data_IF_687953993722
#
_entry.id   IF_687953993722
#
_cell.length_a   1.000
_cell.length_b   1.000
_cell.length_c   1.000
_cell.angle_alpha   90.00
_cell.angle_beta   90.00
_cell.angle_gamma   90.00
#
_symmetry.space_group_name_H-M   'P 1'
#
loop_
_entity.id
_entity.type
_entity.pdbx_description
1 polymer ?
#
# COMPACT_ATOMS: atom_id res chain seq x y z
N UNK A 1 32.76 -48.88 -41.41
CA UNK A 1 32.36 -48.40 -40.00
C UNK A 1 32.49 -47.21 -39.95
N UNK A 2 31.21 -46.17 -39.86
CA UNK A 2 31.25 -45.24 -39.21
C UNK A 2 30.86 -43.77 -40.58
N UNK A 3 29.69 -43.47 -40.20
CA UNK A 3 28.64 -42.86 -40.80
C UNK A 3 27.19 -42.30 -39.97
N UNK A 4 26.66 -43.08 -38.99
CA UNK A 4 25.45 -43.38 -38.70
C UNK A 4 25.19 -42.69 -36.94
N UNK A 5 26.76 -42.31 -36.13
CA UNK A 5 26.89 -41.66 -35.17
C UNK A 5 27.24 -40.31 -35.02
N UNK A 6 27.24 -39.26 -36.10
CA UNK A 6 27.52 -38.23 -36.41
C UNK A 6 26.14 -37.05 -35.73
N UNK A 7 24.86 -37.62 -36.74
CA UNK A 7 23.55 -37.23 -36.68
C UNK A 7 22.83 -36.93 -35.55
N UNK A 8 22.95 -37.91 -34.79
CA UNK A 8 22.22 -38.47 -33.31
C UNK A 8 22.73 -37.14 -32.80
N UNK A 9 24.34 -37.10 -32.11
CA UNK A 9 24.83 -36.06 -31.05
C UNK A 9 24.73 -34.47 -31.46
N UNK A 10 24.50 -34.26 -32.40
CA UNK A 10 23.72 -33.04 -32.99
C UNK A 10 22.47 -32.43 -33.01
N UNK A 11 21.54 -33.81 -33.20
CA UNK A 11 20.02 -33.18 -32.86
C UNK A 11 19.77 -33.71 -31.45
N UNK A 12 20.34 -33.94 -30.20
CA UNK A 12 20.57 -34.20 -28.94
C UNK A 12 21.06 -32.79 -27.95
N UNK A 13 21.92 -32.27 -28.87
CA UNK A 13 22.73 -31.07 -28.44
C UNK A 13 22.16 -29.92 -29.15
N UNK A 14 20.82 -29.83 -29.88
CA UNK A 14 20.07 -28.64 -30.36
C UNK A 14 19.18 -28.83 -29.95
N UNK A 15 18.13 -29.59 -29.11
CA UNK A 15 16.95 -30.03 -28.50
C UNK A 15 17.44 -29.48 -27.03
N UNK A 16 18.35 -30.01 -26.18
CA UNK A 16 18.80 -29.68 -25.10
C UNK A 16 19.03 -27.53 -25.27
N UNK A 17 19.38 -27.32 -25.99
CA UNK A 17 20.06 -25.77 -25.85
C UNK A 17 18.45 -25.18 -26.44
N UNK A 18 17.46 -25.46 -27.41
CA UNK A 18 16.63 -25.37 -27.22
C UNK A 18 15.25 -25.59 -26.02
N UNK A 19 15.75 -26.52 -25.66
CA UNK A 19 14.64 -26.80 -24.08
C UNK A 19 15.28 -25.55 -22.71
N UNK A 20 17.12 -25.51 -22.75
CA UNK A 20 16.91 -24.83 -22.45
C UNK A 20 16.84 -23.32 -22.03
N UNK A 21 16.57 -22.41 -23.57
CA UNK A 21 16.36 -20.93 -24.07
C UNK A 21 14.43 -21.05 -23.59
N UNK A 22 13.87 -22.33 -23.66
CA UNK A 22 12.85 -22.16 -23.57
C UNK A 22 12.07 -21.88 -21.91
N UNK A 23 13.09 -22.88 -21.15
CA UNK A 23 12.69 -22.89 -19.68
C UNK A 23 13.50 -21.27 -19.33
N UNK A 24 14.36 -20.91 -19.35
CA UNK A 24 15.10 -19.54 -18.94
C UNK A 24 13.94 -18.64 -19.55
N UNK A 25 13.53 -18.34 -20.51
CA UNK A 25 12.05 -17.14 -20.71
C UNK A 25 10.87 -17.54 -20.29
N UNK A 26 10.91 -19.01 -19.82
CA UNK A 26 9.50 -19.42 -19.14
C UNK A 26 10.01 -18.98 -17.86
N UNK A 27 11.14 -19.03 -17.13
CA UNK A 27 11.27 -18.42 -15.75
C UNK A 27 11.01 -17.43 -15.50
N UNK A 28 12.41 -16.65 -16.65
CA UNK A 28 11.70 -14.76 -16.68
C UNK A 28 10.60 -14.56 -17.02
N UNK A 29 9.83 -14.54 -17.21
CA UNK A 29 8.07 -14.32 -17.84
C UNK A 29 7.52 -14.69 -16.55
N UNK A 30 7.63 -16.15 -15.73
CA UNK A 30 7.22 -16.34 -14.27
C UNK A 30 7.49 -15.29 -12.79
N UNK A 31 8.88 -14.93 -13.29
CA UNK A 31 9.00 -14.35 -12.52
C UNK A 31 8.83 -12.56 -12.54
N UNK A 32 8.94 -12.51 -13.60
CA UNK A 32 7.82 -11.03 -14.09
C UNK A 32 6.44 -10.78 -13.93
N UNK A 33 5.92 -12.15 -13.97
CA UNK A 33 4.23 -11.96 -13.60
C UNK A 33 4.91 -12.10 -11.95
N UNK A 34 5.39 -12.73 -11.60
CA UNK A 34 5.46 -12.54 -9.54
C UNK A 34 5.57 -11.18 -9.10
N UNK A 35 6.42 -10.41 -9.68
CA UNK A 35 6.79 -9.44 -9.62
C UNK A 35 6.35 -8.32 -10.08
N UNK A 36 5.09 -8.61 -10.87
CA UNK A 36 3.93 -7.56 -11.29
C UNK A 36 2.77 -7.74 -10.73
N UNK A 37 2.60 -8.91 -10.27
CA UNK A 37 1.83 -9.31 -9.03
C UNK A 37 1.70 -8.91 -7.81
N UNK A 38 3.31 -8.74 -7.43
CA UNK A 38 3.81 -8.07 -6.11
C UNK A 38 3.83 -6.64 -5.84
N UNK A 39 3.93 -6.07 -6.87
CA UNK A 39 4.48 -4.64 -7.05
C UNK A 39 2.69 -3.98 -7.66
N UNK A 40 1.27 -4.82 -6.83
CA UNK A 40 0.03 -4.31 -7.48
C UNK A 40 -0.22 -2.64 -7.01
N UNK A 41 0.10 -2.69 -5.64
CA UNK A 41 -0.01 -1.44 -4.33
C UNK A 41 0.50 -0.15 -4.65
N UNK A 42 2.08 -0.67 -5.29
CA UNK A 42 2.83 0.67 -5.33
C UNK A 42 1.94 0.89 -7.22
N UNK A 43 2.07 0.31 -7.95
CA UNK A 43 1.17 0.92 -9.35
C UNK A 43 -0.54 1.39 -8.84
N UNK A 44 -1.25 0.85 -8.52
CA UNK A 44 -2.59 1.25 -8.48
C UNK A 44 -1.96 2.42 -7.16
N UNK A 45 -1.57 2.96 -6.32
CA UNK A 45 -1.09 3.96 -6.14
C UNK A 45 -0.64 5.12 -7.13
N UNK A 46 0.29 5.12 -7.83
CA UNK A 46 1.02 5.90 -8.93
C UNK A 46 0.18 6.00 -10.04
N UNK A 47 -0.90 5.11 -10.37
CA UNK A 47 -1.76 5.56 -11.41
C UNK A 47 -2.98 6.45 -10.75
N UNK A 48 -3.44 6.33 -9.17
CA UNK A 48 -4.36 6.94 -8.51
C UNK A 48 -4.42 8.41 -8.96
N UNK A 49 -5.78 8.91 -9.22
CA UNK A 49 -5.70 10.22 -9.76
C UNK A 49 -5.63 11.07 -8.80
N UNK A 50 -5.03 12.06 -8.89
CA UNK A 50 -4.11 13.70 -8.59
C UNK A 50 -4.93 14.25 -7.84
N UNK A 51 -5.12 14.82 -6.30
CA UNK A 51 -5.88 16.31 -6.14
C UNK A 51 -5.64 17.42 -6.44
N UNK A 52 -6.82 17.90 -7.30
CA UNK A 52 -6.70 18.89 -8.18
C UNK A 52 -6.12 20.13 -6.67
N UNK A 53 -5.48 21.14 -7.27
CA UNK A 53 -5.10 22.79 -6.80
C UNK A 53 -6.15 24.29 -7.52
N UNK A 54 -6.70 24.59 -7.08
CA UNK A 54 -7.12 24.63 -5.34
C UNK A 54 -8.09 23.28 -5.26
N UNK A 55 -7.97 22.69 -4.22
CA UNK A 55 -9.08 21.77 -3.77
C UNK A 55 -10.42 21.67 -3.86
N UNK A 56 -10.87 21.30 -4.90
CA UNK A 56 -12.74 21.36 -4.99
C UNK A 56 -13.46 20.10 -4.73
N UNK A 57 -12.92 19.14 -4.87
CA UNK A 57 -13.42 18.29 -4.57
C UNK A 57 -12.64 17.55 -3.52
N UNK A 58 -13.30 16.13 -2.78
CA UNK A 58 -12.74 15.11 -1.96
C UNK A 58 -11.71 14.19 -2.62
N UNK A 59 -10.14 14.24 -1.97
CA UNK A 59 -9.52 13.73 -2.55
C UNK A 59 -9.19 12.86 -1.52
N UNK A 60 -9.26 10.92 -1.90
CA UNK A 60 -8.68 10.77 -0.73
C UNK A 60 -7.96 9.02 -1.59
N UNK A 61 -6.81 8.80 -0.42
CA UNK A 61 -6.27 7.71 -0.70
C UNK A 61 -6.19 6.35 0.59
N UNK A 62 -6.02 5.16 0.25
CA UNK A 62 -6.74 4.24 1.79
C UNK A 62 -6.02 2.88 1.34
N UNK A 63 -5.27 2.33 2.22
CA UNK A 63 -4.98 1.02 2.11
C UNK A 63 -6.11 0.22 2.06
N UNK A 64 -7.79 0.47 2.42
CA UNK A 64 -8.79 -0.25 1.48
C UNK A 64 -9.03 0.14 0.67
N UNK A 65 -8.80 1.32 -0.29
CA UNK A 65 -8.92 1.49 -1.51
C UNK A 65 -8.09 0.89 -2.22
N UNK A 66 -6.86 -0.06 -2.10
CA UNK A 66 -6.04 -0.38 -2.68
C UNK A 66 -6.32 -1.62 -2.75
N UNK A 67 -6.45 -2.52 -1.70
CA UNK A 67 -6.68 -3.96 -1.58
C UNK A 67 -8.10 -4.11 -2.13
N UNK A 68 -9.21 -3.14 -1.70
CA UNK A 68 -10.42 -3.90 -2.40
C UNK A 68 -10.39 -3.75 -4.04
N UNK A 69 -9.25 -2.88 -4.93
CA UNK A 69 -9.27 -3.10 -5.99
C UNK A 69 -8.64 -4.33 -6.89
N UNK A 70 -8.57 -4.88 -6.16
CA UNK A 70 -7.61 -6.41 -6.19
C UNK A 70 -8.97 -7.52 -6.73
N UNK A 71 -8.72 -7.89 -7.85
CA UNK A 71 -10.10 -8.88 -8.70
C UNK A 71 -10.79 -9.84 -7.77
N UNK A 72 -10.20 -10.25 -7.06
CA UNK A 72 -11.05 -11.25 -5.59
C UNK A 72 -10.59 -11.09 -4.28
N UNK A 73 -11.56 -10.54 -3.52
CA UNK A 73 -11.72 -9.83 -2.35
C UNK A 73 -12.78 -11.08 -2.01
N UNK A 74 -12.20 -11.75 -1.49
CA UNK A 74 -13.50 -12.91 -0.55
C UNK A 74 -14.48 -12.10 0.57
N UNK A 75 -15.74 -12.31 0.53
CA UNK A 75 -16.69 -12.51 0.58
C UNK A 75 -16.53 -11.53 2.37
N UNK A 76 -16.32 -12.10 3.15
CA UNK A 76 -15.86 -12.05 5.00
C UNK A 76 -15.22 -11.02 4.43
N UNK A 77 -14.29 -11.05 3.52
CA UNK A 77 -13.16 -9.78 3.82
C UNK A 77 -13.50 -8.20 3.47
N UNK A 78 -14.70 -8.84 2.28
CA UNK A 78 -15.27 -7.25 1.99
C UNK A 78 -15.54 -6.37 3.13
N UNK A 79 -16.50 -6.93 4.15
CA UNK A 79 -17.00 -6.70 5.50
C UNK A 79 -16.19 -5.95 6.32
N UNK A 80 -14.93 -6.65 6.25
CA UNK A 80 -13.25 -5.56 6.99
C UNK A 80 -12.91 -4.45 6.32
N UNK A 81 -12.92 -4.10 5.11
CA UNK A 81 -12.07 -3.29 4.58
C UNK A 81 -11.71 -2.05 5.31
N UNK A 82 -13.16 -1.40 5.44
CA UNK A 82 -13.09 -0.02 5.56
C UNK A 82 -12.88 0.12 7.08
N UNK A 83 -12.13 -0.93 8.17
CA UNK A 83 -11.36 -1.19 9.23
C UNK A 83 -9.82 -0.52 8.69
N UNK A 84 -9.43 -1.13 7.83
CA UNK A 84 -8.48 -0.89 7.51
C UNK A 84 -7.85 0.95 6.91
N UNK A 85 -8.82 1.93 6.75
CA UNK A 85 -8.78 3.13 6.75
C UNK A 85 -8.30 3.38 8.09
N UNK A 86 -8.48 3.40 8.96
CA UNK A 86 -8.25 3.63 10.32
C UNK A 86 -6.66 3.18 10.60
N UNK A 87 -6.26 2.71 9.32
CA UNK A 87 -4.60 2.35 9.60
C UNK A 87 -3.74 2.82 8.55
N UNK A 88 -4.46 3.39 7.31
CA UNK A 88 -3.68 3.91 6.38
C UNK A 88 -4.72 4.56 5.44
N UNK A 89 -4.69 5.78 5.55
CA UNK A 89 -5.91 6.96 5.04
C UNK A 89 -5.37 8.64 4.78
N UNK A 90 -5.21 8.74 3.64
CA UNK A 90 -4.75 10.14 3.48
C UNK A 90 -6.19 10.76 3.01
N UNK A 91 -6.67 11.77 3.78
CA UNK A 91 -8.05 12.11 2.68
C UNK A 91 -7.83 13.80 2.86
N UNK A 92 -7.92 14.29 1.79
CA UNK A 92 -7.76 15.49 1.33
C UNK A 92 -8.96 16.60 0.63
N UNK A 93 -9.90 17.44 1.23
CA UNK A 93 -10.82 17.94 0.47
C UNK A 93 -11.00 19.31 0.89
N UNK A 94 -12.10 19.96 0.08
CA UNK A 94 -12.41 21.69 0.35
C UNK A 94 -12.78 22.07 2.12
N UNK A 95 -13.48 21.02 2.96
CA UNK A 95 -13.73 21.23 4.08
C UNK A 95 -12.78 20.60 5.05
N UNK A 96 -12.40 19.35 4.84
CA UNK A 96 -11.25 18.58 6.13
C UNK A 96 -10.61 18.07 5.11
N UNK A 97 -9.54 17.76 5.86
CA UNK A 97 -8.18 17.23 5.75
C UNK A 97 -8.06 16.21 7.13
N UNK A 98 -8.07 14.57 6.40
CA UNK A 98 -7.37 13.54 7.91
C UNK A 98 -6.18 12.60 7.67
N UNK A 99 -5.81 11.61 8.17
CA UNK A 99 -5.41 10.96 7.94
C UNK A 99 -5.50 9.33 9.04
N UNK A 100 -5.21 8.25 8.43
CA UNK A 100 -5.82 7.35 9.00
C UNK A 100 -6.81 7.25 9.37
N UNK A 101 -8.61 7.15 8.96
CA UNK A 101 -9.67 7.13 9.56
C UNK A 101 -10.14 8.06 10.61
N UNK A 102 -9.29 9.22 10.65
CA UNK A 102 -9.26 10.36 11.66
C UNK A 102 -9.51 11.70 10.63
N UNK A 103 -9.95 12.77 10.21
CA UNK A 103 -10.51 13.58 9.78
C UNK A 103 -10.76 14.80 10.40
N UNK A 104 -10.17 16.18 10.13
CA UNK A 104 -10.42 17.57 11.01
C UNK A 104 -10.94 18.65 9.85
N UNK A 105 -12.21 19.37 10.18
CA UNK A 105 -12.84 20.46 9.19
C UNK A 105 -11.10 21.46 9.66
N UNK A 106 -10.96 22.19 7.97
CA UNK A 106 -9.92 23.26 8.12
C UNK A 106 -10.04 24.05 9.36
N UNK A 107 -11.62 24.85 9.63
CA UNK A 107 -11.64 25.30 10.72
C UNK A 107 -11.39 25.02 11.78
N UNK A 108 -10.83 23.63 12.28
CA UNK A 108 -10.32 23.42 13.79
C UNK A 108 -8.71 23.28 13.72
N UNK A 109 -7.97 23.48 12.33
CA UNK A 109 -6.78 23.13 12.65
C UNK A 109 -5.87 24.56 13.06
N UNK A 110 -4.99 24.44 13.40
CA UNK A 110 -4.50 24.79 14.26
C UNK A 110 -3.13 25.55 13.87
N UNK A 111 -1.96 23.44 12.88
CA UNK A 111 -0.73 24.04 12.44
C UNK A 111 -0.55 22.68 11.94
N UNK A 112 0.04 22.79 10.59
CA UNK A 112 0.49 21.93 9.91
C UNK A 112 2.13 21.16 10.23
N UNK A 113 2.24 20.63 10.35
CA UNK A 113 3.71 20.07 10.50
C UNK A 113 3.96 18.99 9.63
N UNK A 114 5.41 19.70 8.94
CA UNK A 114 6.02 18.85 8.22
C UNK A 114 7.29 17.83 8.91
N UNK A 115 7.26 16.74 8.31
CA UNK A 115 8.46 16.00 8.98
C UNK A 115 8.92 15.56 7.93
N UNK A 116 10.85 14.82 8.15
CA UNK A 116 10.76 14.66 7.28
C UNK A 116 11.07 13.30 6.65
N UNK A 117 11.02 13.01 5.20
CA UNK A 117 10.71 11.02 4.80
C UNK A 117 11.92 10.64 5.49
N UNK A 118 12.95 10.93 5.92
CA UNK A 118 13.95 10.05 6.55
C UNK A 118 13.83 10.30 8.21
N UNK A 119 12.94 10.95 8.36
CA UNK A 119 12.21 10.28 10.39
C UNK A 119 11.34 9.27 9.81
N UNK A 120 10.30 9.72 9.39
CA UNK A 120 9.29 9.21 8.60
C UNK A 120 8.76 7.58 8.48
N UNK A 121 9.78 7.47 7.80
CA UNK A 121 10.26 5.84 6.96
C UNK A 121 11.79 4.66 7.74
N UNK A 122 12.59 5.13 8.37
CA UNK A 122 13.36 4.26 8.74
C UNK A 122 12.91 3.79 9.82
N UNK A 123 12.45 4.46 10.96
CA UNK A 123 11.97 4.00 12.18
C UNK A 123 10.74 2.96 12.02
N UNK A 124 10.50 2.47 11.10
CA UNK A 124 9.05 1.61 11.13
C UNK A 124 10.13 0.86 11.27
N UNK A 125 9.11 -0.10 12.69
CA UNK A 125 9.28 -1.63 13.01
C UNK A 125 8.48 -2.54 12.40
N UNK A 126 8.97 -2.89 11.08
CA UNK A 126 8.06 -3.22 10.51
C UNK A 126 7.02 -4.75 10.51
N UNK A 127 7.57 -5.59 11.23
CA UNK A 127 6.68 -6.36 12.55
C UNK A 127 5.70 -6.04 12.90
N UNK A 128 5.72 -4.73 14.04
CA UNK A 128 5.29 -4.03 14.21
C UNK A 128 3.92 -3.30 13.74
N UNK A 129 4.17 -3.10 12.39
CA UNK A 129 3.20 -2.78 11.42
C UNK A 129 2.45 -3.51 11.02
N UNK A 130 2.70 -4.99 10.93
CA UNK A 130 1.81 -5.98 10.57
C UNK A 130 1.20 -6.82 11.30
N UNK A 131 2.22 -6.72 13.09
CA UNK A 131 1.56 -6.99 14.60
C UNK A 131 -0.13 -5.95 14.32
N UNK A 132 0.28 -4.36 14.13
CA UNK A 132 -0.59 -3.18 14.35
C UNK A 132 -2.13 -3.54 13.32
N UNK A 133 -2.23 -4.39 11.64
CA UNK A 133 -2.93 -4.70 11.82
C UNK A 133 -3.74 -5.70 11.89
N UNK A 134 -3.26 -6.61 12.32
CA UNK A 134 -3.21 -8.11 12.97
C UNK A 134 -4.53 -7.56 14.12
N UNK A 135 -3.96 -6.58 14.79
CA UNK A 135 -4.56 -6.56 16.40
C UNK A 135 -5.71 -5.77 15.99
N UNK A 136 -5.67 -4.34 14.76
CA UNK A 136 -7.35 -3.99 14.46
C UNK A 136 -8.30 -4.62 13.99
N UNK A 137 -7.75 -5.80 13.01
CA UNK A 137 -9.01 -6.69 12.27
C UNK A 137 -9.51 -7.83 13.59
N UNK A 138 -10.64 -7.51 13.42
CA UNK A 138 -11.55 -8.94 14.64
C UNK A 138 -11.04 -10.41 13.78
N UNK A 139 -11.15 -11.44 14.65
CA UNK A 139 -10.65 -12.59 14.69
C UNK A 139 -11.90 -13.72 13.80
N UNK A 140 -12.11 -12.99 12.46
CA UNK A 140 -13.28 -13.47 11.94
C UNK A 140 -12.93 -14.19 10.41
N UNK A 141 -13.55 -14.84 9.89
CA UNK A 141 -13.10 -15.72 8.73
C UNK A 141 -12.67 -14.47 7.80
N UNK A 142 -11.72 -14.66 6.55
CA UNK A 142 -11.26 -13.67 5.94
C UNK A 142 -10.08 -12.68 6.14
N UNK A 143 -10.04 -12.93 7.83
CA UNK A 143 -8.96 -12.30 8.48
C UNK A 143 -7.48 -12.19 8.24
N UNK A 144 -7.03 -13.27 8.10
CA UNK A 144 -5.91 -13.83 7.26
C UNK A 144 -5.17 -13.32 6.02
N UNK A 145 -6.23 -13.69 5.49
CA UNK A 145 -6.07 -13.10 4.00
C UNK A 145 -6.32 -11.51 3.54
N UNK A 146 -7.06 -10.69 4.45
CA UNK A 146 -7.03 -9.17 4.54
C UNK A 146 -5.52 -9.08 5.24
N UNK A 147 -5.39 -9.28 6.14
CA UNK A 147 -3.99 -8.99 6.84
C UNK A 147 -2.83 -9.14 6.11
N UNK A 148 -3.00 -10.54 4.98
CA UNK A 148 -1.56 -10.60 4.44
C UNK A 148 -1.62 -9.34 3.17
N UNK A 149 -2.62 -9.44 2.40
CA UNK A 149 -2.99 -8.29 1.58
C UNK A 149 -2.62 -6.84 2.11
N UNK A 150 -3.13 -6.52 3.28
CA UNK A 150 -2.71 -4.88 3.59
C UNK A 150 -1.45 -4.68 4.15
N UNK A 151 -1.09 -5.85 4.72
CA UNK A 151 0.56 -6.08 4.93
C UNK A 151 1.30 -6.17 3.59
N UNK A 152 1.36 -6.44 2.68
CA UNK A 152 1.69 -6.41 1.26
C UNK A 152 1.91 -5.04 0.98
N UNK A 153 0.20 -5.02 0.52
CA UNK A 153 0.01 -3.02 0.26
C UNK A 153 1.04 -2.34 0.91
N UNK A 154 1.17 -2.14 2.01
CA UNK A 154 1.46 -1.36 3.09
C UNK A 154 3.29 -1.56 2.84
N UNK A 155 3.59 -2.77 3.02
CA UNK A 155 4.98 -2.62 2.71
C UNK A 155 5.88 -2.68 1.44
N UNK A 156 5.07 -3.00 0.50
CA UNK A 156 4.95 -2.26 -0.79
C UNK A 156 5.15 -1.01 -1.39
N UNK A 157 4.53 -0.45 -0.43
CA UNK A 157 4.48 1.05 -0.61
C UNK A 157 5.15 1.85 -0.12
N UNK A 158 5.27 1.58 1.06
CA UNK A 158 6.67 1.69 2.09
C UNK A 158 7.73 1.71 1.25
N UNK A 159 8.37 0.54 0.76
CA UNK A 159 9.54 0.69 0.29
C UNK A 159 10.08 1.19 -0.99
N UNK A 160 8.51 1.26 -1.59
CA UNK A 160 9.11 2.57 -2.75
C UNK A 160 9.07 3.94 -2.89
N UNK A 161 8.47 4.28 -1.22
CA UNK A 161 8.38 5.82 -0.91
C UNK A 161 10.08 5.89 0.04
N UNK A 162 10.27 4.99 0.75
CA UNK A 162 11.96 4.89 0.94
C UNK A 162 12.47 4.82 -0.19
N UNK A 163 12.56 4.46 -1.22
CA UNK A 163 13.60 4.35 -2.69
C UNK A 163 13.24 6.01 -3.25
N UNK A 164 11.78 6.71 -3.36
CA UNK A 164 11.71 7.59 -3.81
C UNK A 164 12.85 8.95 -2.96
N UNK A 165 12.28 8.68 -1.69
CA UNK A 165 13.33 9.09 -0.25
C UNK A 165 14.86 9.61 -0.77
N UNK A 166 15.30 8.14 -1.26
CA UNK A 166 16.63 8.18 -1.39
C UNK A 166 16.84 9.25 -1.94
N UNK A 167 16.21 9.05 -3.39
CA UNK A 167 16.58 10.32 -4.35
C UNK A 167 16.65 11.41 -3.72
N UNK A 168 15.23 11.87 -3.30
CA UNK A 168 14.91 13.14 -3.23
C UNK A 168 14.10 13.56 -2.01
N UNK A 169 14.94 13.47 -0.74
CA UNK A 169 13.98 13.64 0.20
C UNK A 169 13.56 14.90 0.71
N UNK A 170 12.13 15.12 1.17
CA UNK A 170 11.18 15.65 1.53
C UNK A 170 10.61 15.84 2.84
N UNK A 171 10.41 17.35 3.06
CA UNK A 171 9.38 16.97 3.88
C UNK A 171 7.65 17.37 4.00
N UNK A 172 6.96 16.26 4.54
CA UNK A 172 5.89 15.81 4.45
C UNK A 172 5.24 16.30 5.08
N UNK A 173 3.95 16.74 5.10
CA UNK A 173 2.78 17.33 5.90
C UNK A 173 2.14 16.20 6.13
N UNK A 174 2.56 15.65 7.26
CA UNK A 174 2.31 14.13 7.84
C UNK A 174 1.46 14.26 9.51
N UNK A 175 1.45 15.44 10.21
CA UNK A 175 1.06 15.78 11.22
C UNK A 175 0.28 17.25 11.10
N UNK A 176 -1.43 17.15 12.20
CA UNK A 176 -2.65 17.80 12.04
C UNK A 176 -1.99 18.12 13.32
N UNK A 177 -2.38 19.54 14.00
CA UNK A 177 -2.28 19.69 14.85
C UNK A 177 -3.85 20.45 14.94
N UNK A 178 -4.97 19.93 15.83
CA UNK A 178 -6.35 20.44 15.56
C UNK A 178 -6.87 20.87 16.71
N UNK A 179 -7.78 21.34 16.94
CA UNK A 179 -8.88 21.85 18.17
C UNK A 179 -9.30 19.94 18.05
N UNK A 180 -9.53 19.58 19.52
CA UNK A 180 -10.39 18.59 20.37
C UNK A 180 -11.63 19.09 20.60
N UNK A 181 -12.95 18.38 20.99
CA UNK A 181 -14.08 19.07 21.22
C UNK A 181 -13.81 19.65 22.38
N UNK A 182 -13.06 19.80 23.32
CA UNK A 182 -12.77 21.01 24.07
C UNK A 182 -12.24 22.11 23.99
N UNK A 183 -11.37 22.20 23.05
CA UNK A 183 -11.18 22.96 22.54
C UNK A 183 -9.28 23.43 22.35
N UNK A 184 -8.76 22.12 23.11
CA UNK A 184 -7.54 21.91 23.74
C UNK A 184 -6.94 20.94 22.28
N UNK A 185 -5.40 21.50 22.08
CA UNK A 185 -4.71 20.75 20.70
C UNK A 185 -4.49 19.22 21.13
N UNK A 186 -4.95 18.62 19.52
CA UNK A 186 -4.54 17.58 19.80
C UNK A 186 -3.37 17.26 18.63
N UNK A 187 -3.24 16.43 18.57
CA UNK A 187 -2.35 15.85 16.77
C UNK A 187 -2.67 14.68 16.39
N UNK A 188 -3.09 14.99 15.00
CA UNK A 188 -3.33 13.58 14.69
C UNK A 188 -2.13 13.42 13.55
N UNK A 189 -1.35 12.23 13.36
CA UNK A 189 -0.08 11.94 12.78
C UNK A 189 -0.61 11.13 12.04
N UNK A 190 -0.13 11.55 10.23
CA UNK A 190 -0.52 10.22 9.71
C UNK A 190 0.85 9.04 9.82
N UNK A 191 0.71 7.62 10.09
CA UNK A 191 1.04 6.48 10.17
C UNK A 191 1.90 6.23 8.80
N UNK A 192 2.59 4.84 8.37
CA UNK A 192 3.67 4.83 7.26
C UNK A 192 2.52 5.16 6.52
N UNK A 193 1.75 4.32 6.17
CA UNK A 193 0.76 4.41 4.58
C UNK A 193 1.01 6.17 4.36
N UNK A 194 0.59 6.56 5.38
CA UNK A 194 -0.09 8.01 4.77
C UNK A 194 1.37 8.72 4.67
N UNK A 195 2.43 8.78 5.06
CA UNK A 195 3.74 9.18 4.64
C UNK A 195 4.10 8.49 3.62
N UNK A 196 3.87 7.24 2.98
CA UNK A 196 4.37 6.58 2.07
C UNK A 196 3.53 7.20 0.91
N UNK A 197 2.26 7.20 1.15
CA UNK A 197 0.95 7.75 0.07
C UNK A 197 1.80 9.13 -0.40
N UNK A 198 2.09 10.39 0.70
CA UNK A 198 2.24 11.74 0.15
C UNK A 198 3.60 11.60 -0.62
N UNK A 199 4.87 10.82 0.22
CA UNK A 199 6.20 10.50 -0.90
C UNK A 199 6.00 10.18 -2.39
N UNK A 200 5.27 9.55 -2.52
CA UNK A 200 4.39 8.69 -3.99
C UNK A 200 3.82 9.78 -4.42
N UNK A 201 3.00 10.31 -4.11
CA UNK A 201 1.75 11.25 -4.55
C UNK A 201 2.20 13.18 -4.19
N UNK A 202 3.71 13.70 -4.27
CA UNK A 202 3.43 14.77 -4.09
C UNK A 202 3.01 15.84 -3.69
N UNK A 203 2.00 15.51 -4.87
CA UNK A 203 0.76 16.72 -5.60
C UNK A 203 -0.02 16.81 -4.23
N UNK A 204 -0.08 15.63 -3.87
CA UNK A 204 -1.01 15.41 -2.62
C UNK A 204 -0.73 16.64 -1.38
N UNK A 205 0.76 15.98 -1.13
CA UNK A 205 0.85 17.29 -0.20
C UNK A 205 1.38 18.80 -0.18
N UNK A 206 1.52 18.93 -1.79
CA UNK A 206 1.29 20.20 -2.33
C UNK A 206 -0.02 20.63 -2.26
N UNK A 207 -1.20 19.98 -2.16
CA UNK A 207 -2.44 20.35 -2.03
C UNK A 207 -2.98 20.72 -0.76
N UNK A 208 -2.28 19.70 -0.11
CA UNK A 208 -2.11 20.53 1.88
C UNK A 208 -1.65 21.19 1.90
N UNK A 209 -0.48 21.74 1.79
CA UNK A 209 0.05 23.12 2.07
C UNK A 209 -0.49 24.08 1.50
N UNK A 210 -1.03 23.86 0.14
CA UNK A 210 -1.44 25.10 -0.81
C UNK A 210 -2.70 25.38 -0.17
N UNK A 211 -3.84 24.32 0.43
CA UNK A 211 -4.92 24.32 1.07
C UNK A 211 -4.65 25.32 2.44
N UNK A 212 -3.47 24.88 3.07
CA UNK A 212 -3.34 25.59 4.57
C UNK A 212 -3.00 26.96 3.85
N UNK A 213 -1.69 27.33 3.27
CA UNK A 213 -1.59 28.99 2.85
C UNK A 213 -2.65 29.51 2.90
N UNK A 214 -3.49 29.75 1.75
CA UNK A 214 -5.21 29.84 1.76
C UNK A 214 -5.83 30.39 2.52
N UNK A 215 -5.76 29.47 3.89
CA UNK A 215 -6.36 29.89 5.12
C UNK A 215 -5.82 30.33 6.10
N UNK A 216 -4.40 30.93 5.83
CA UNK A 216 -3.62 31.47 7.00
C UNK A 216 -3.42 30.60 7.78
N UNK A 217 -3.09 28.86 7.81
CA UNK A 217 -2.87 28.22 8.66
C UNK A 217 -1.29 28.29 8.27
N UNK A 218 -0.68 28.28 10.10
CA UNK A 218 0.57 28.16 10.43
C UNK A 218 1.11 26.80 9.71
N UNK A 219 2.19 26.61 8.73
CA UNK A 219 2.74 25.35 8.36
C UNK A 219 4.46 25.60 9.00
N UNK A 220 4.73 24.12 9.98
CA UNK A 220 6.21 24.35 10.51
C UNK A 220 6.79 23.01 10.28
N UNK A 221 7.96 23.04 9.83
CA UNK A 221 9.04 22.03 9.47
C UNK A 221 9.70 21.76 10.73
N UNK A 222 9.20 20.16 11.52
CA UNK A 222 9.65 20.14 12.71
C UNK A 222 11.15 19.80 12.54
N UNK A 223 12.24 20.44 13.45
CA UNK A 223 13.44 20.21 12.62
C UNK A 223 14.11 19.09 13.34
N UNK A 224 14.96 18.44 12.57
CA UNK A 224 15.18 17.19 12.65
C UNK A 224 16.70 17.10 12.79
N UNK A 225 16.70 15.93 14.28
CA UNK A 225 18.28 16.06 15.02
C UNK A 225 19.45 15.68 13.95
N UNK A 226 19.23 15.09 13.04
CA UNK A 226 20.27 14.26 12.12
C UNK A 226 20.71 15.70 10.98
N UNK A 227 20.25 16.94 10.75
CA UNK A 227 20.13 17.86 10.05
C UNK A 227 21.70 18.17 9.97
N UNK A 228 22.30 17.40 8.62
CA UNK A 228 23.62 17.85 8.08
C UNK A 228 24.36 16.67 7.74
N UNK A 229 23.96 15.65 8.13
CA UNK A 229 24.28 14.04 7.76
C UNK A 229 24.07 13.36 6.65
N UNK A 230 23.92 13.81 5.57
CA UNK A 230 23.68 13.18 4.81
C UNK A 230 24.27 11.85 4.46
N UNK A 231 25.66 11.08 5.00
CA UNK A 231 26.01 9.74 4.45
C UNK A 231 24.95 9.04 5.34
N UNK A 232 24.65 9.66 6.79
CA UNK A 232 23.92 8.70 8.08
C UNK A 232 22.46 8.62 7.81
N UNK A 233 21.97 9.80 7.35
CA UNK A 233 20.42 9.91 6.19
C UNK A 233 20.43 8.17 5.08
N UNK A 234 21.10 8.51 4.27
CA UNK A 234 21.61 7.19 2.95
C UNK A 234 22.02 6.06 3.93
N UNK A 235 22.72 5.95 4.90
CA UNK A 235 22.80 4.42 5.62
C UNK A 235 21.20 4.10 6.11
N UNK A 236 20.72 4.94 6.89
CA UNK A 236 18.86 4.86 7.37
C UNK A 236 17.82 4.26 6.55
N UNK A 237 17.84 4.50 5.43
CA UNK A 237 16.95 4.57 4.52
C UNK A 237 17.86 3.53 3.96
N UNK A 238 18.90 3.43 3.56
CA UNK A 238 19.40 1.78 3.03
C UNK A 238 18.77 0.45 3.52
N UNK A 239 18.78 0.78 5.09
CA UNK A 239 18.89 -0.37 6.36
C UNK A 239 17.27 -0.38 6.31
N UNK A 240 16.18 0.86 6.28
CA UNK A 240 14.99 0.06 5.92
C UNK A 240 14.58 -0.41 5.02
N UNK A 241 15.30 -0.23 3.79
CA UNK A 241 14.83 -0.76 2.69
C UNK A 241 15.38 -2.06 2.54
N UNK A 242 16.52 -2.42 3.11
CA UNK A 242 16.35 -4.12 3.39
C UNK A 242 15.69 -4.76 4.44
N UNK A 243 15.38 -3.93 5.75
CA UNK A 243 13.98 -4.46 6.06
C UNK A 243 12.82 -5.00 5.78
N UNK A 244 12.45 -4.09 5.03
CA UNK A 244 11.29 -4.09 4.14
C UNK A 244 11.38 -5.08 3.08
N UNK A 245 12.45 -5.27 2.49
CA UNK A 245 12.89 -6.29 1.25
C UNK A 245 12.50 -7.66 1.68
N UNK A 246 12.92 -7.45 3.48
CA UNK A 246 13.15 -8.95 3.58
C UNK A 246 12.07 -9.03 4.65
N UNK A 247 11.15 -8.42 5.03
CA UNK A 247 10.02 -8.54 5.61
C UNK A 247 8.55 -9.04 4.38
N UNK A 248 8.92 -8.09 3.39
CA UNK A 248 8.52 -8.61 2.21
C UNK A 248 8.48 -10.08 1.54
N UNK A 249 9.81 -10.96 1.33
CA UNK A 249 9.99 -11.77 1.01
C UNK A 249 9.42 -12.95 2.45
N UNK A 250 9.56 -12.63 3.41
CA UNK A 250 9.13 -13.48 4.49
C UNK A 250 7.40 -13.94 4.88
N UNK A 251 6.78 -12.44 4.30
CA UNK A 251 4.96 -12.61 4.05
C UNK A 251 5.13 -13.30 2.81
N UNK A 252 5.36 -13.01 2.00
CA UNK A 252 5.15 -14.23 0.73
C UNK A 252 5.58 -15.50 0.49
N UNK A 253 6.70 -15.94 1.29
CA UNK A 253 7.02 -17.29 1.75
C UNK A 253 5.83 -17.94 2.44
N UNK A 254 4.97 -17.10 3.54
CA UNK A 254 4.53 -17.56 4.42
C UNK A 254 2.74 -17.82 3.89
N UNK A 255 2.88 -17.71 2.47
CA UNK A 255 1.52 -17.37 1.74
C UNK A 255 1.82 -18.40 0.45
N UNK A 256 1.96 -19.39 0.94
CA UNK A 256 2.36 -20.60 -0.36
C UNK A 256 0.45 -20.64 -1.53
N UNK A 257 -0.41 -19.87 -1.23
CA UNK A 257 -1.70 -20.08 -2.11
C UNK A 257 -1.44 -19.20 -3.15
N UNK A 258 -0.70 -17.82 -2.72
CA UNK A 258 -1.33 -16.69 -3.56
C UNK A 258 -0.51 -16.98 -4.96
N UNK A 259 -0.09 -17.97 -5.04
CA UNK A 259 1.06 -18.54 -6.60
C UNK A 259 -0.09 -19.84 -7.69
N UNK A 260 -1.01 -20.03 -6.63
CA UNK A 260 -2.09 -20.85 -7.35
C UNK A 260 -3.54 -20.19 -7.77
N UNK A 261 -3.52 -20.03 -8.91
CA UNK A 261 -4.95 -19.13 -9.18
C UNK A 261 -6.25 -20.13 -8.45
N UNK A 262 -7.68 -19.77 -8.51
CA UNK A 262 -8.55 -20.24 -7.43
C UNK A 262 -8.47 -21.86 -8.30
N UNK A 263 -8.85 -22.62 -7.23
CA UNK A 263 -9.74 -24.06 -7.40
C UNK A 263 -10.83 -23.61 -7.88
N UNK A 264 -11.57 -24.20 -9.26
CA UNK A 264 -12.66 -23.76 -9.99
C UNK A 264 -13.79 -24.40 -8.58
N UNK A 265 -13.72 -25.00 -8.03
CA UNK A 265 -14.79 -26.16 -7.58
C UNK A 265 -14.80 -25.47 -6.14
N UNK A 266 -13.96 -24.86 -5.44
CA UNK A 266 -14.36 -23.87 -4.16
C UNK A 266 -14.71 -22.23 -4.74
N UNK A 267 -15.05 -21.72 -5.85
CA UNK A 267 -15.23 -20.54 -6.22
C UNK A 267 -16.80 -20.82 -6.48
N UNK A 268 -17.50 -22.23 -7.42
CA UNK A 268 -18.61 -22.71 -7.30
C UNK A 268 -19.07 -22.39 -6.35
N UNK A 269 -18.90 -23.27 -4.98
CA UNK A 269 -19.27 -23.44 -3.88
C UNK A 269 -19.77 -22.16 -3.38
N UNK A 270 -19.16 -21.09 -3.16
CA UNK A 270 -19.24 -19.53 -2.67
C UNK A 270 -20.32 -19.58 -3.28
N UNK A 271 -20.49 -19.20 -4.47
CA UNK A 271 -21.78 -18.49 -5.53
C UNK A 271 -22.85 -19.15 -5.15
N UNK A 272 -23.22 -20.70 -4.86
CA UNK A 272 -23.82 -21.52 -3.93
C UNK A 272 -24.52 -20.92 -3.17
N UNK A 273 -24.16 -20.81 -2.13
CA UNK A 273 -24.53 -20.30 -0.96
C UNK A 273 -25.07 -18.94 -0.84
N UNK A 274 -24.17 -17.93 -1.77
CA UNK A 274 -24.95 -16.90 -2.30
C UNK A 274 -26.31 -16.61 -2.47
N UNK A 275 -26.52 -18.01 -3.55
CA UNK A 275 -27.88 -17.49 -4.59
C UNK A 275 -29.30 -18.60 -3.10
N UNK A 276 -28.49 -19.16 -2.31
CA UNK A 276 -29.62 -19.80 -1.42
C UNK A 276 -29.54 -18.45 -0.28
N UNK A 277 -29.41 -17.55 0.26
CA UNK A 277 -30.14 -16.51 0.81
C UNK A 277 -30.65 -15.71 0.39
N UNK A 278 -30.84 -15.64 -0.95
CA UNK A 278 -32.23 -14.69 -1.28
C UNK A 278 -33.36 -14.75 -0.98
N UNK A 279 -33.79 -14.12 -0.07
CA UNK A 279 -35.36 -14.14 0.39
C UNK A 279 -36.13 -13.89 -0.65
N UNK A 280 -37.74 -14.28 -0.68
CA UNK A 280 -38.76 -13.98 -1.96
C UNK A 280 -39.16 -12.59 -1.90
N UNK A 281 -39.35 -12.21 -3.39
CA UNK A 281 -39.70 -10.76 -3.33
C UNK A 281 -41.36 -10.27 -3.34
N UNK A 282 -41.39 -9.36 -2.05
CA UNK A 282 -42.22 -8.81 -1.46
C UNK A 282 -43.59 -8.24 -2.64
N UNK A 283 -44.62 -8.26 -2.44
CA UNK A 283 -45.53 -7.97 -3.05
C UNK A 283 -46.24 -6.95 -3.03
N UNK A 284 -46.50 -6.68 -4.32
CA UNK A 284 -47.22 -5.83 -4.69
C UNK A 284 -48.35 -4.95 -4.23
N UNK A 285 -48.14 -3.17 -3.79
CA UNK A 285 -49.23 -2.74 -3.30
C UNK A 285 -50.28 -2.80 -4.11
N UNK A 286 -51.64 -2.80 -4.19
CA UNK A 286 -52.83 -2.08 -5.39
C UNK A 286 -53.22 -1.10 -4.25
#
# INVERSE_FOLDING_TARGET
MGIKQVGEGAGRRAGAALGSVSGAVSGAVASARARAGSDWARRALETHPKPGVPLTEEWEVSLAGLVGRLPHVPGPAVRLLHLLDGLGQVAVGPEELGFDGESVAWGKVLEIRCHSTVDLLPDVVVEREVDRIREFLPPVPGRKWLVTRAAEALLTVALAATAAAERQERSLPCEIVAKNLIGRPKNLAGGLFAASALTLIPEAGEAVLAAARERGIPVTVVDDPMTGLHAERAAQLRGATDRLTEALRRLRAADPGAESGPDPDKAAAGAAVLAELDLPPAAEPT
#
